data_IF_350516345284
#
_entry.id   IF_350516345284
#
_cell.length_a   1.000
_cell.length_b   1.000
_cell.length_c   1.000
_cell.angle_alpha   90.00
_cell.angle_beta   90.00
_cell.angle_gamma   90.00
#
_symmetry.space_group_name_H-M   'P 1'
#
loop_
_entity.id
_entity.type
_entity.pdbx_description
1 polymer ?
#
# COMPACT_ATOMS: atom_id res chain seq x y z
N UNK A 1 -6.03 25.26 21.47
CA UNK A 1 -7.04 24.04 22.10
C UNK A 1 -6.97 22.73 21.07
N UNK A 2 -6.52 22.08 21.93
CA UNK A 2 -6.41 21.06 21.04
C UNK A 2 -7.92 20.12 20.83
N UNK A 3 -8.48 20.65 19.28
CA UNK A 3 -9.61 19.56 19.11
C UNK A 3 -9.31 18.24 19.37
N UNK A 4 -10.14 17.17 20.13
CA UNK A 4 -10.03 15.95 20.05
C UNK A 4 -11.17 15.69 18.91
N UNK A 5 -10.64 15.58 17.92
CA UNK A 5 -10.94 15.29 16.92
C UNK A 5 -11.30 13.50 16.43
N UNK A 6 -12.71 13.09 16.02
CA UNK A 6 -12.61 11.66 16.00
C UNK A 6 -11.01 10.52 15.61
N UNK A 7 -10.44 9.79 16.45
CA UNK A 7 -9.76 9.05 15.58
C UNK A 7 -10.58 7.85 14.43
N UNK A 8 -9.82 7.64 13.25
CA UNK A 8 -10.59 6.58 12.27
C UNK A 8 -10.44 5.11 12.47
N UNK A 9 -11.72 4.63 12.65
CA UNK A 9 -11.08 3.58 13.28
C UNK A 9 -11.32 2.35 11.92
N UNK A 10 -10.24 1.32 11.62
CA UNK A 10 -10.02 0.95 10.89
C UNK A 10 -10.14 -0.89 11.23
N UNK A 11 -10.44 -1.59 10.57
CA UNK A 11 -10.76 -3.25 10.54
C UNK A 11 -9.65 -4.00 10.23
N UNK A 12 -9.11 -4.53 11.04
CA UNK A 12 -7.79 -5.28 10.06
C UNK A 12 -8.11 -6.67 9.33
N UNK A 13 -7.69 -7.28 8.31
CA UNK A 13 -8.44 -8.60 7.80
C UNK A 13 -8.35 -9.50 8.44
N UNK A 14 -8.09 -9.78 10.02
CA UNK A 14 -7.94 -10.73 10.66
C UNK A 14 -9.52 -10.35 11.82
N UNK A 15 -10.11 -9.18 11.75
CA UNK A 15 -11.38 -8.46 12.63
C UNK A 15 -10.58 -8.05 13.44
N UNK A 16 -9.48 -7.61 14.15
CA UNK A 16 -8.82 -6.72 14.61
C UNK A 16 -8.81 -5.35 14.50
N UNK A 17 -8.81 -4.44 15.26
CA UNK A 17 -9.04 -2.94 15.28
C UNK A 17 -8.22 -2.26 15.96
N UNK A 18 -7.44 -1.02 14.21
CA UNK A 18 -7.01 -0.48 15.26
C UNK A 18 -7.26 0.97 14.61
N UNK A 19 -7.02 2.39 15.91
CA UNK A 19 -7.55 3.48 15.09
C UNK A 19 -6.18 4.87 14.87
N UNK A 20 -6.46 4.82 13.69
CA UNK A 20 -5.87 6.10 12.61
C UNK A 20 -5.69 7.66 13.68
N UNK A 21 -4.58 8.59 13.88
CA UNK A 21 -5.24 9.81 13.65
C UNK A 21 -6.54 10.28 12.83
N UNK A 22 -7.16 11.14 13.18
CA UNK A 22 -7.92 11.84 11.82
C UNK A 22 -7.10 13.07 10.65
N UNK A 23 -7.41 12.38 9.32
CA UNK A 23 -7.10 13.66 8.28
C UNK A 23 -5.26 12.93 8.22
N UNK A 24 -4.97 14.01 7.10
CA UNK A 24 -3.17 13.44 6.24
C UNK A 24 -4.07 12.41 5.05
N UNK A 25 -2.95 11.22 5.05
CA UNK A 25 -3.21 10.16 4.24
C UNK A 25 -4.67 8.86 4.92
N UNK A 26 -4.47 9.16 6.30
CA UNK A 26 -5.26 8.15 7.11
C UNK A 26 -6.62 7.32 6.86
N UNK A 27 -7.37 8.21 6.15
CA UNK A 27 -8.64 8.01 5.30
C UNK A 27 -8.48 6.97 4.01
N UNK A 28 -7.26 7.65 3.27
CA UNK A 28 -6.91 6.81 2.28
C UNK A 28 -6.04 4.95 2.70
N UNK A 29 -4.94 5.40 3.88
CA UNK A 29 -5.25 3.77 4.48
C UNK A 29 -6.33 2.99 4.80
N UNK A 30 -7.14 3.55 5.64
CA UNK A 30 -8.53 2.60 5.55
C UNK A 30 -8.68 2.17 4.83
N UNK A 31 -9.22 3.07 3.40
CA UNK A 31 -9.61 2.27 2.55
C UNK A 31 -8.43 1.45 1.92
N UNK A 32 -7.02 1.61 1.80
CA UNK A 32 -6.29 0.28 1.57
C UNK A 32 -6.68 -0.59 1.92
N UNK A 33 -6.77 -0.70 3.71
CA UNK A 33 -7.19 -1.80 4.36
C UNK A 33 -8.40 -2.63 4.45
N UNK A 34 -9.06 -1.89 4.05
CA UNK A 34 -10.78 -2.40 4.17
C UNK A 34 -11.18 -2.88 2.35
N UNK A 35 -10.40 -2.67 1.46
CA UNK A 35 -11.08 -2.60 0.50
C UNK A 35 -9.71 -3.58 -0.29
N UNK A 36 -8.80 -2.36 -0.78
CA UNK A 36 -7.99 -2.90 -1.30
C UNK A 36 -7.10 -4.21 -1.04
N UNK A 37 -6.84 -4.45 0.48
CA UNK A 37 -6.56 -6.26 0.95
C UNK A 37 -7.38 -6.79 0.31
N UNK A 38 -8.74 -7.08 0.92
CA UNK A 38 -9.31 -8.02 0.52
C UNK A 38 -9.77 -8.35 -0.81
N UNK A 39 -9.63 -7.49 -1.78
CA UNK A 39 -9.80 -7.61 -3.09
C UNK A 39 -8.43 -8.02 -4.03
N UNK A 40 -7.16 -7.76 -3.33
CA UNK A 40 -6.10 -7.92 -4.11
C UNK A 40 -4.74 -8.47 -3.43
N UNK A 41 -5.39 -8.94 -2.09
CA UNK A 41 -4.27 -9.30 -0.86
C UNK A 41 -5.31 -10.29 0.00
N UNK A 42 -6.14 -11.10 -0.70
CA UNK A 42 -7.37 -12.09 0.10
C UNK A 42 -6.38 -12.84 0.91
N UNK A 43 -6.67 -12.71 2.99
CA UNK A 43 -6.06 -13.94 3.49
C UNK A 43 -4.70 -12.78 3.81
N UNK A 44 -4.04 -11.67 3.14
CA UNK A 44 -3.06 -10.79 3.51
C UNK A 44 -3.24 -10.39 5.22
N UNK A 45 -1.73 -10.54 5.82
CA UNK A 45 -1.58 -9.97 6.77
C UNK A 45 -1.04 -8.31 6.75
N UNK A 46 -1.07 -7.54 7.48
CA UNK A 46 -1.32 -6.01 7.87
C UNK A 46 -0.24 -6.15 8.90
N UNK A 47 1.17 -5.81 8.08
CA UNK A 47 2.59 -6.27 8.92
C UNK A 47 2.93 -5.03 9.48
N UNK A 48 2.23 -3.52 8.80
CA UNK A 48 2.94 -2.09 9.31
C UNK A 48 1.28 -1.24 8.61
N UNK A 49 1.35 -0.26 10.18
CA UNK A 49 0.64 0.59 9.48
C UNK A 49 1.36 2.26 9.55
N UNK A 50 1.62 3.09 8.72
CA UNK A 50 2.52 4.32 9.11
C UNK A 50 1.21 5.45 9.49
N UNK A 51 0.83 5.46 11.04
CA UNK A 51 -0.01 7.20 11.36
C UNK A 51 0.49 7.76 11.30
N UNK A 52 -0.31 9.14 10.60
CA UNK A 52 0.70 10.30 10.65
C UNK A 52 1.36 11.10 12.12
N UNK A 53 0.45 10.88 13.33
CA UNK A 53 0.85 11.12 14.44
C UNK A 53 1.78 10.24 15.06
N UNK A 54 1.88 8.33 15.32
CA UNK A 54 2.29 7.83 16.04
C UNK A 54 2.61 6.42 14.95
N UNK A 55 4.31 6.62 14.33
CA UNK A 55 5.26 5.67 13.19
C UNK A 55 4.43 4.16 13.57
N UNK A 56 4.22 3.98 14.83
CA UNK A 56 4.24 2.44 14.92
C UNK A 56 2.64 2.01 16.07
N UNK A 57 1.50 2.69 15.12
CA UNK A 57 0.35 2.73 15.56
C UNK A 57 0.08 0.99 15.49
N UNK A 58 0.39 0.01 14.70
CA UNK A 58 0.24 -1.32 14.08
C UNK A 58 1.97 -1.13 13.61
N UNK A 59 2.32 -2.81 14.23
CA UNK A 59 3.66 -2.89 13.97
C UNK A 59 4.13 -4.69 14.22
N UNK A 60 4.16 -5.73 12.93
CA UNK A 60 4.22 -6.88 13.34
C UNK A 60 5.49 -7.20 13.30
N UNK A 61 6.18 -6.75 13.93
CA UNK A 61 7.90 -7.10 14.11
C UNK A 61 8.46 -8.77 13.92
N UNK A 62 7.81 -9.97 14.50
CA UNK A 62 7.66 -10.89 14.04
C UNK A 62 7.67 -11.48 12.66
N UNK A 63 6.61 -11.10 12.15
CA UNK A 63 5.81 -11.26 11.08
C UNK A 63 7.02 -10.69 9.79
N UNK A 64 7.70 -9.17 10.10
CA UNK A 64 8.75 -8.64 9.46
C UNK A 64 10.51 -9.29 9.33
N UNK A 65 10.43 -9.77 10.46
CA UNK A 65 11.95 -10.52 11.00
C UNK A 65 11.71 -11.87 10.44
N UNK A 66 10.64 -13.08 10.07
CA UNK A 66 10.42 -14.01 9.69
C UNK A 66 10.73 -14.56 8.26
N UNK A 67 10.31 -12.90 7.53
CA UNK A 67 10.42 -12.34 6.03
C UNK A 67 12.23 -11.92 6.24
N UNK A 68 12.80 -11.98 6.99
CA UNK A 68 14.00 -11.42 6.62
C UNK A 68 14.23 -9.32 6.64
N UNK A 69 13.26 -9.21 7.15
CA UNK A 69 13.12 -7.50 7.22
C UNK A 69 13.33 -7.41 8.98
N UNK A 70 14.37 -6.20 8.73
CA UNK A 70 14.42 -5.26 10.44
C UNK A 70 14.14 -4.04 9.54
N UNK A 71 12.98 -3.13 10.47
CA UNK A 71 12.64 -2.37 10.01
C UNK A 71 13.25 -1.26 11.03
N UNK A 72 14.47 0.42 10.70
CA UNK A 72 15.20 1.02 11.50
C UNK A 72 14.31 2.15 11.92
N UNK A 73 14.07 2.74 13.10
CA UNK A 73 13.15 3.66 13.30
C UNK A 73 13.37 5.13 12.56
N UNK A 74 14.39 5.48 11.98
CA UNK A 74 15.06 6.15 11.35
C UNK A 74 14.48 5.90 9.72
N UNK A 75 14.34 4.71 9.62
CA UNK A 75 14.24 4.21 7.91
C UNK A 75 13.12 5.10 7.81
N UNK A 76 12.72 5.41 6.08
CA UNK A 76 11.44 6.14 5.86
C UNK A 76 10.64 4.66 4.84
N UNK A 77 9.63 4.11 5.69
CA UNK A 77 9.13 2.79 5.64
C UNK A 77 8.05 3.86 4.70
N UNK A 78 6.84 2.59 3.69
CA UNK A 78 5.93 3.10 3.30
C UNK A 78 4.76 3.00 4.14
N UNK A 79 3.70 3.39 3.81
CA UNK A 79 2.56 3.95 4.42
C UNK A 79 2.01 2.43 5.22
N UNK A 80 1.71 1.56 4.43
CA UNK A 80 1.24 0.09 4.56
C UNK A 80 1.92 -1.15 4.28
N UNK A 81 2.51 -2.16 5.05
CA UNK A 81 2.71 -3.01 4.78
C UNK A 81 2.05 -4.48 4.77
N UNK A 82 1.75 -4.84 3.62
CA UNK A 82 0.80 -6.55 3.60
C UNK A 82 1.69 -7.45 3.07
N UNK A 83 1.71 -8.57 3.91
CA UNK A 83 2.30 -9.92 3.11
C UNK A 83 1.06 -10.66 2.91
N UNK A 84 1.43 -10.63 1.74
CA UNK A 84 0.12 -12.22 0.69
C UNK A 84 0.18 -13.14 1.01
N UNK A 85 0.65 -13.92 1.75
CA UNK A 85 0.95 -15.40 2.22
C UNK A 85 0.96 -16.27 0.85
N UNK A 86 -0.69 -16.49 0.69
CA UNK A 86 -0.91 -17.27 -0.54
C UNK A 86 0.69 -17.25 -1.62
N UNK A 87 0.75 -16.32 -2.44
CA UNK A 87 1.64 -15.87 -3.21
C UNK A 87 3.15 -15.58 -2.93
N UNK A 88 3.37 -15.43 -1.51
CA UNK A 88 4.79 -15.42 -0.63
C UNK A 88 5.39 -13.11 -1.30
N UNK A 89 4.37 -12.82 -1.00
CA UNK A 89 4.49 -11.43 -1.69
C UNK A 89 4.48 -10.01 -0.73
N UNK A 90 4.88 -8.85 -0.42
CA UNK A 90 5.24 -8.23 0.48
C UNK A 90 4.74 -6.95 -0.30
N UNK A 91 3.72 -6.62 -0.42
CA UNK A 91 3.12 -5.11 -0.48
C UNK A 91 3.84 -4.08 0.05
N UNK A 92 4.14 -3.16 -0.25
CA UNK A 92 4.85 -2.11 0.01
C UNK A 92 3.90 -0.49 -0.72
N UNK A 93 3.06 -0.08 -0.02
CA UNK A 93 1.68 0.45 -0.14
C UNK A 93 1.99 2.00 -0.06
N UNK A 94 2.06 2.75 -0.81
CA UNK A 94 2.39 4.48 -0.44
C UNK A 94 0.80 5.09 -0.50
N UNK A 95 -0.06 5.88 0.36
CA UNK A 95 -0.65 6.72 0.78
C UNK A 95 -1.03 7.85 0.15
N UNK A 96 -0.87 8.10 -1.36
CA UNK A 96 -0.70 9.72 -1.99
C UNK A 96 -1.92 10.79 -1.48
N UNK A 97 -1.21 11.57 -0.88
CA UNK A 97 -2.45 13.10 -0.52
C UNK A 97 -1.74 14.05 -1.05
N UNK A 98 -0.41 14.38 -0.34
CA UNK A 98 0.52 15.60 -0.48
C UNK A 98 1.86 14.94 -0.97
N UNK A 99 2.24 13.84 -0.05
CA UNK A 99 3.30 13.38 -0.55
C UNK A 99 3.50 12.76 -1.69
N UNK A 100 4.59 12.81 -2.50
CA UNK A 100 4.70 11.85 -3.72
C UNK A 100 4.49 10.80 -3.97
N UNK A 101 4.36 10.26 -5.22
CA UNK A 101 4.44 8.42 -5.27
C UNK A 101 5.04 7.94 -5.30
N UNK A 102 5.11 6.25 -5.53
CA UNK A 102 6.52 5.57 -6.12
C UNK A 102 6.95 6.37 -7.05
N UNK A 103 8.21 6.98 -6.98
CA UNK A 103 8.51 7.29 -7.95
C UNK A 103 10.06 6.67 -8.39
N UNK A 104 10.68 6.78 -9.69
CA UNK A 104 11.59 5.76 -9.75
C UNK A 104 12.71 5.76 -8.45
N UNK A 105 13.25 7.06 -7.55
CA UNK A 105 13.93 7.22 -6.65
C UNK A 105 13.23 6.29 -5.55
N UNK A 106 12.14 6.77 -5.20
CA UNK A 106 11.35 5.39 -3.82
C UNK A 106 11.12 4.49 -4.21
N UNK A 107 11.09 4.05 -5.52
CA UNK A 107 11.17 2.72 -5.69
C UNK A 107 12.58 2.18 -5.38
N UNK A 108 13.83 2.90 -5.88
CA UNK A 108 14.60 1.99 -5.55
C UNK A 108 14.82 2.10 -3.92
N UNK A 109 15.33 3.30 -3.88
CA UNK A 109 15.31 3.40 -1.59
C UNK A 109 14.25 2.27 -1.34
N UNK A 110 13.23 2.06 -1.23
CA UNK A 110 12.33 0.40 -0.42
C UNK A 110 12.97 -0.31 -1.52
N UNK A 111 13.17 -0.99 -2.51
CA UNK A 111 13.83 -1.92 -3.20
C UNK A 111 15.21 -2.14 -2.22
N UNK A 112 16.06 -1.14 -2.14
CA UNK A 112 17.32 -1.40 -1.09
C UNK A 112 16.32 -1.54 0.46
N UNK A 113 16.07 -0.98 0.90
CA UNK A 113 15.56 -1.29 1.94
C UNK A 113 15.31 -2.41 2.39
N UNK A 114 14.55 -3.35 1.82
CA UNK A 114 14.03 -4.35 1.36
C UNK A 114 14.82 -5.44 0.72
N UNK A 115 15.72 -5.45 0.40
CA UNK A 115 16.79 -6.21 -0.26
C UNK A 115 16.65 -7.44 0.36
N UNK A 116 17.23 -7.53 1.70
CA UNK A 116 16.71 -9.06 2.62
C UNK A 116 15.82 -9.85 2.32
N UNK A 117 14.61 -9.21 2.32
CA UNK A 117 13.13 -9.43 2.04
C UNK A 117 13.04 -11.26 1.47
N UNK A 118 12.20 -12.09 1.59
CA UNK A 118 12.65 -13.57 1.18
C UNK A 118 11.04 -13.72 0.39
N UNK A 119 9.70 -12.21 0.73
CA UNK A 119 8.82 -12.15 -0.45
C UNK A 119 9.16 -11.42 -1.37
N UNK A 120 8.92 -11.54 -2.74
CA UNK A 120 8.53 -11.23 -3.96
C UNK A 120 7.70 -9.41 -3.57
N UNK A 121 8.57 -8.33 -3.66
CA UNK A 121 8.50 -7.12 -3.68
C UNK A 121 7.62 -6.95 -4.85
N UNK A 122 6.04 -6.06 -4.10
CA UNK A 122 4.98 -5.55 -5.32
C UNK A 122 4.91 -3.63 -4.37
N UNK A 123 5.30 -2.98 -5.90
CA UNK A 123 5.09 -1.64 -4.85
C UNK A 123 3.43 -0.95 -5.69
N UNK A 124 3.17 -0.13 -4.45
CA UNK A 124 2.03 0.19 -5.25
C UNK A 124 1.43 1.43 -4.36
N UNK A 125 1.05 2.34 -5.40
CA UNK A 125 0.94 4.01 -4.84
C UNK A 125 -0.53 3.90 -5.12
N UNK A 126 -1.29 4.18 -3.88
CA UNK A 126 -2.57 4.35 -4.03
C UNK A 126 -3.42 5.90 -4.05
N UNK A 127 -4.30 6.11 -4.71
CA UNK A 127 -5.25 7.29 -4.98
C UNK A 127 -6.54 7.54 -4.37
N UNK A 128 -6.69 8.32 -4.45
CA UNK A 128 -8.46 8.56 -3.53
C UNK A 128 -9.22 8.45 -4.89
N UNK A 129 -8.59 9.22 -5.79
CA UNK A 129 -8.98 9.49 -6.68
C UNK A 129 -8.00 9.74 -8.05
N UNK A 130 -8.95 9.71 -9.67
CA UNK A 130 -8.40 10.06 -10.46
C UNK A 130 -7.72 11.45 -10.73
N UNK A 131 -8.57 11.95 -10.59
CA UNK A 131 -7.87 13.58 -10.45
C UNK A 131 -6.57 13.77 -9.96
N UNK A 132 -6.62 13.48 -8.76
CA UNK A 132 -5.56 13.45 -7.95
C UNK A 132 -4.46 12.66 -8.52
N UNK A 133 -4.46 11.33 -8.76
CA UNK A 133 -3.55 10.61 -9.46
C UNK A 133 -2.70 11.63 -10.79
N UNK A 134 -3.97 12.08 -11.70
CA UNK A 134 -3.00 13.06 -12.76
C UNK A 134 -2.22 13.96 -12.33
N UNK A 135 -2.11 14.55 -11.30
CA UNK A 135 -1.39 15.50 -11.17
C UNK A 135 0.41 14.87 -11.07
N UNK A 136 0.21 13.77 -10.72
CA UNK A 136 1.79 12.89 -10.08
C UNK A 136 1.85 11.81 -11.47
N UNK A 137 0.97 11.42 -12.48
CA UNK A 137 1.11 10.62 -13.48
C UNK A 137 2.72 10.35 -13.98
N UNK A 138 3.40 11.56 -14.44
CA UNK A 138 4.63 11.35 -14.80
C UNK A 138 5.71 11.20 -14.10
N UNK A 139 5.54 10.97 -12.56
CA UNK A 139 6.37 10.80 -11.81
C UNK A 139 6.50 9.37 -11.09
N UNK A 140 5.31 8.64 -11.59
CA UNK A 140 5.07 7.38 -11.34
C UNK A 140 5.98 5.75 -11.54
N UNK A 141 6.70 5.41 -11.31
CA UNK A 141 7.46 4.51 -11.50
C UNK A 141 6.98 3.76 -12.33
N UNK A 142 7.47 3.15 -13.99
CA UNK A 142 7.54 1.38 -13.81
C UNK A 142 7.79 0.38 -13.08
N UNK A 143 7.02 -0.70 -12.98
CA UNK A 143 7.68 -1.56 -12.47
C UNK A 143 7.02 -1.32 -11.44
N UNK A 144 5.98 -0.76 -11.02
CA UNK A 144 4.93 0.00 -10.03
C UNK A 144 3.25 -0.42 -10.47
N UNK A 145 2.43 -0.67 -9.33
CA UNK A 145 0.91 -0.76 -9.44
C UNK A 145 0.42 0.63 -9.00
N UNK A 146 -0.79 1.07 -9.36
CA UNK A 146 -1.40 2.23 -9.20
C UNK A 146 -3.14 1.46 -8.86
N UNK A 147 -3.58 1.79 -7.73
CA UNK A 147 -4.68 1.72 -6.86
C UNK A 147 -5.58 2.57 -6.92
N UNK A 148 -7.13 2.79 -7.00
CA UNK A 148 -7.70 4.13 -7.00
C UNK A 148 -8.79 3.91 -6.03
N UNK A 149 -9.34 4.61 -4.77
CA UNK A 149 -10.23 4.18 -3.82
C UNK A 149 -11.14 4.35 -4.63
N UNK A 150 -11.84 5.45 -5.28
CA UNK A 150 -12.97 5.81 -5.86
C UNK A 150 -13.31 4.51 -6.78
N UNK A 151 -12.03 3.83 -7.06
CA UNK A 151 -12.77 2.56 -8.38
C UNK A 151 -11.84 1.23 -7.64
N UNK A 152 -12.58 0.77 -6.53
CA UNK A 152 -11.55 0.10 -5.68
C UNK A 152 -11.20 -1.62 -6.08
N UNK A 153 -12.24 -2.46 -7.38
CA UNK A 153 -11.83 -3.10 -7.70
C UNK A 153 -10.93 -3.17 -9.34
N UNK A 154 -10.29 -1.63 -9.21
CA UNK A 154 -9.50 -2.14 -10.12
C UNK A 154 -8.11 -1.38 -10.30
N UNK A 155 -6.86 -2.01 -10.95
CA UNK A 155 -5.73 -1.53 -10.42
C UNK A 155 -4.96 -1.04 -12.03
N UNK A 156 -3.96 -0.14 -11.95
CA UNK A 156 -3.41 -0.09 -13.23
C UNK A 156 -1.72 -0.11 -12.99
N UNK A 157 -1.84 -1.06 -14.12
CA UNK A 157 -0.38 -1.61 -14.02
C UNK A 157 0.86 -0.64 -15.12
N UNK A 158 1.71 0.01 -14.38
CA UNK A 158 2.95 0.71 -15.01
C UNK A 158 3.75 -0.18 -15.44
N UNK A 159 3.80 -1.05 -16.83
CA UNK A 159 4.66 -1.46 -17.30
C UNK A 159 4.35 -2.85 -17.33
N UNK A 160 4.61 -3.67 -18.55
CA UNK A 160 3.62 -4.64 -19.28
C UNK A 160 3.85 -5.96 -20.22
N UNK A 161 5.04 -6.34 -19.68
CA UNK A 161 5.75 -7.97 -20.58
C UNK A 161 4.71 -9.07 -19.93
N UNK A 162 3.89 -8.35 -18.44
CA UNK A 162 3.03 -9.27 -17.86
C UNK A 162 1.42 -9.65 -18.74
N UNK A 163 1.22 -8.77 -19.12
CA UNK A 163 -0.60 -8.35 -19.42
C UNK A 163 -1.02 -7.94 -20.68
N UNK A 164 -0.02 -8.61 -21.92
CA UNK A 164 -0.95 -8.02 -23.25
C UNK A 164 -1.73 -9.52 -23.08
N UNK A 165 -3.08 -8.97 -23.63
CA UNK A 165 -4.04 -10.33 -23.77
C UNK A 165 -5.42 -9.16 -24.09
N UNK A 166 -6.48 -9.82 -24.32
CA UNK A 166 -7.79 -9.42 -24.67
C UNK A 166 -8.89 -9.62 -23.75
N UNK A 167 -9.38 -8.60 -23.07
CA UNK A 167 -10.97 -8.53 -21.88
C UNK A 167 -11.46 -9.84 -22.17
N UNK A 168 -12.21 -10.33 -21.31
CA UNK A 168 -13.29 -11.55 -21.78
C UNK A 168 -14.53 -11.10 -22.90
N UNK A 169 -14.63 -9.45 -22.58
CA UNK A 169 -15.81 -8.78 -23.17
C UNK A 169 -15.37 -8.56 -24.78
N UNK A 170 -14.61 -8.83 -25.19
CA UNK A 170 -13.70 -8.57 -26.52
C UNK A 170 -13.09 -9.52 -27.77
N UNK A 171 -13.33 -10.95 -26.65
CA UNK A 171 -12.96 -12.28 -27.18
C UNK A 171 -13.81 -12.41 -28.29
N UNK A 172 -13.00 -12.50 -29.42
CA UNK A 172 -14.12 -13.25 -30.45
C UNK A 172 -15.07 -14.46 -30.18
N UNK A 173 -16.14 -14.46 -30.43
CA UNK A 173 -17.42 -15.41 -30.16
C UNK A 173 -17.36 -16.55 -30.65
#
# INVERSE_FOLDING_TARGET
RKRDLARVPVTLPDGSQVALSPGGQNPLIKAIIEHFCPAFAPGGVVLYIGDTENKFVHLETAGLTALGVTLDAAAKIPDVIVHHRAKNWLLLIEAVTSAGPVDGKRRKELKDLFAGCKAGLVFVTAFENRRTMQTFVSHIAWESEVWIAEDPDHMIHFNGERFLGPYPDVLPR
#
